data_IF_622911081407
#
_entry.id   IF_622911081407
#
_cell.length_a   1.000
_cell.length_b   1.000
_cell.length_c   1.000
_cell.angle_alpha   90.00
_cell.angle_beta   90.00
_cell.angle_gamma   90.00
#
_symmetry.space_group_name_H-M   'P 1'
#
loop_
_entity.id
_entity.type
_entity.pdbx_description
1 polymer ?
#
# COMPACT_ATOMS: atom_id res chain seq x y z
N UNK A 1 11.78 -12.63 17.34
CA UNK A 1 11.84 -11.49 16.03
C UNK A 1 10.41 -11.66 15.74
N UNK A 2 9.99 -10.06 16.09
CA UNK A 2 8.04 -10.09 15.68
C UNK A 2 7.64 -9.99 13.83
N UNK A 3 6.87 -10.39 13.69
CA UNK A 3 6.57 -10.31 12.26
C UNK A 3 5.58 -8.82 12.00
N UNK A 4 5.47 -8.19 11.14
CA UNK A 4 5.14 -6.95 11.10
C UNK A 4 4.80 -6.64 9.34
N UNK A 5 3.66 -6.34 9.20
CA UNK A 5 3.33 -6.08 7.98
C UNK A 5 3.36 -4.33 8.24
N UNK A 6 3.72 -3.61 6.86
CA UNK A 6 3.81 -2.63 6.30
C UNK A 6 2.82 -2.34 5.34
N UNK A 7 2.21 -1.48 5.15
CA UNK A 7 1.36 -0.92 3.83
C UNK A 7 1.82 0.51 3.68
N UNK A 8 2.73 0.44 2.66
CA UNK A 8 3.25 1.57 1.94
C UNK A 8 2.87 2.08 0.56
N UNK A 9 2.64 3.49 0.42
CA UNK A 9 2.02 4.78 -0.25
C UNK A 9 3.02 5.31 -1.26
N UNK A 10 3.73 5.02 -2.23
CA UNK A 10 4.56 5.57 -2.65
C UNK A 10 3.72 6.43 -4.18
N UNK A 11 4.55 7.98 -4.13
CA UNK A 11 4.39 9.02 -4.92
C UNK A 11 4.31 7.68 -7.04
N UNK A 12 2.85 7.86 -7.00
CA UNK A 12 2.80 7.89 -8.60
C UNK A 12 3.59 8.50 -9.89
N UNK A 13 4.40 8.92 -9.70
CA UNK A 13 6.02 9.54 -10.21
C UNK A 13 6.51 8.87 -10.78
N UNK A 14 5.99 8.37 -12.32
CA UNK A 14 7.19 7.64 -12.57
C UNK A 14 7.06 6.25 -13.90
N UNK A 15 7.32 5.44 -14.55
CA UNK A 15 7.33 4.22 -15.33
C UNK A 15 7.49 3.17 -14.34
N UNK A 16 7.18 1.99 -15.16
CA UNK A 16 6.81 0.82 -13.97
C UNK A 16 8.51 0.33 -13.79
N UNK A 17 9.61 0.46 -14.48
CA UNK A 17 10.78 0.45 -14.16
C UNK A 17 11.23 0.93 -13.03
N UNK A 18 10.66 2.38 -12.95
CA UNK A 18 11.00 3.17 -11.70
C UNK A 18 10.57 2.78 -10.31
N UNK A 19 9.09 2.27 -10.64
CA UNK A 19 8.16 1.38 -9.33
C UNK A 19 9.22 0.05 -9.00
N UNK A 20 9.49 -0.57 -9.77
CA UNK A 20 10.07 -1.74 -9.53
C UNK A 20 11.58 -1.72 -8.47
N UNK A 21 12.48 -0.46 -8.97
CA UNK A 21 13.45 -0.23 -8.35
C UNK A 21 13.14 0.36 -6.88
N UNK A 22 11.83 1.21 -6.68
CA UNK A 22 11.17 1.42 -5.33
C UNK A 22 11.09 0.53 -4.71
N UNK A 23 10.40 -0.74 -4.92
CA UNK A 23 9.84 -2.12 -4.41
C UNK A 23 11.20 -2.56 -3.68
N UNK A 24 12.44 -2.27 -4.70
CA UNK A 24 13.38 -3.02 -4.00
C UNK A 24 14.41 -1.97 -2.93
N UNK A 25 14.27 -0.78 -3.08
CA UNK A 25 14.38 0.07 -2.23
C UNK A 25 14.03 0.32 -1.12
N UNK A 26 12.61 0.28 -0.89
CA UNK A 26 11.79 -0.29 0.05
C UNK A 26 12.57 -1.18 1.66
N UNK A 27 12.82 -2.40 0.60
CA UNK A 27 13.46 -3.43 1.60
C UNK A 27 14.86 -2.80 1.93
N UNK A 28 15.69 -1.81 1.42
CA UNK A 28 17.09 -1.69 2.29
C UNK A 28 16.78 -1.13 3.73
N UNK A 29 15.73 -0.50 4.30
CA UNK A 29 15.99 0.01 5.67
C UNK A 29 15.71 -1.31 6.02
N UNK A 30 14.87 -2.02 5.54
CA UNK A 30 14.08 -3.29 6.94
C UNK A 30 15.44 -4.10 6.85
N UNK A 31 16.30 -4.50 5.93
CA UNK A 31 17.61 -5.13 6.03
C UNK A 31 18.96 -4.14 6.97
N UNK A 32 18.70 -2.84 6.99
CA UNK A 32 19.87 -2.16 7.67
C UNK A 32 19.68 -2.14 8.99
N UNK A 33 17.86 -2.24 9.40
CA UNK A 33 17.91 -2.49 10.88
C UNK A 33 18.05 -4.13 11.38
N UNK A 34 18.20 -4.69 10.62
CA UNK A 34 18.94 -6.32 11.19
C UNK A 34 17.14 -7.00 10.85
N UNK A 35 16.35 -6.65 10.16
CA UNK A 35 14.94 -7.34 10.00
C UNK A 35 15.31 -8.57 8.41
N UNK A 36 14.17 -8.80 8.26
CA UNK A 36 14.20 -9.99 7.48
C UNK A 36 12.79 -9.73 6.65
N UNK A 37 13.00 -9.58 5.14
CA UNK A 37 11.84 -9.11 4.43
C UNK A 37 11.38 -10.58 4.35
N UNK A 38 9.72 -11.60 3.90
CA UNK A 38 9.47 -12.42 4.00
C UNK A 38 8.63 -12.27 2.45
N UNK A 39 8.04 -11.37 2.09
CA UNK A 39 6.97 -11.00 1.25
C UNK A 39 7.03 -9.44 0.49
N UNK A 40 7.14 -9.11 -0.65
CA UNK A 40 6.88 -7.54 -1.20
C UNK A 40 5.83 -7.92 -2.26
N UNK A 41 5.09 -7.50 -2.28
CA UNK A 41 3.59 -7.16 -3.05
C UNK A 41 3.26 -6.19 -3.03
N UNK A 42 3.48 -5.96 -5.05
CA UNK A 42 3.19 -4.59 -5.49
C UNK A 42 1.92 -4.66 -6.05
N UNK A 43 0.84 -3.93 -5.45
CA UNK A 43 -1.01 -3.77 -5.10
C UNK A 43 -0.74 -2.84 -6.75
N UNK A 44 -0.19 -2.19 -7.41
CA UNK A 44 -0.30 -1.30 -8.21
C UNK A 44 -0.63 0.17 -7.82
N UNK A 45 -1.19 0.34 -9.32
CA UNK A 45 -1.54 2.22 -9.26
C UNK A 45 -2.90 2.19 -8.18
N UNK A 46 -3.35 3.09 -7.51
CA UNK A 46 -4.58 3.19 -7.03
C UNK A 46 -4.89 4.67 -6.62
N UNK A 47 -6.66 4.90 -6.68
CA UNK A 47 -6.85 6.55 -6.29
C UNK A 47 -6.84 6.31 -4.76
N UNK A 48 -6.20 7.55 -4.53
CA UNK A 48 -6.49 8.21 -3.03
C UNK A 48 -7.72 9.11 -2.87
N UNK A 49 -8.75 8.60 -1.33
CA UNK A 49 -9.93 9.15 -0.99
C UNK A 49 -9.77 10.37 -1.38
N UNK A 50 -8.44 10.92 -0.62
CA UNK A 50 -8.16 12.51 -0.87
C UNK A 50 -6.86 12.81 -1.09
N UNK A 51 -6.63 14.09 -1.24
CA UNK A 51 -4.93 14.30 -1.97
C UNK A 51 -4.59 13.92 -0.89
N UNK A 52 -3.34 14.10 -1.03
CA UNK A 52 -2.27 13.51 0.07
C UNK A 52 -0.68 14.09 -0.54
N UNK A 53 0.08 15.30 -0.17
CA UNK A 53 1.11 16.05 -0.34
C UNK A 53 1.04 16.01 -1.91
N UNK A 54 -0.16 16.31 -1.78
CA UNK A 54 -0.53 16.83 -3.30
C UNK A 54 -1.08 15.68 -5.03
N UNK A 55 -0.78 14.49 -4.23
CA UNK A 55 -0.89 13.35 -5.31
C UNK A 55 -2.69 13.02 -5.44
N UNK A 56 -3.40 12.55 -5.91
CA UNK A 56 -4.76 11.73 -6.56
C UNK A 56 -4.94 10.42 -6.07
N UNK A 57 -2.99 10.06 -6.78
CA UNK A 57 -2.98 8.84 -6.86
C UNK A 57 -1.27 8.88 -6.08
N UNK A 58 -1.53 6.88 -6.10
CA UNK A 58 -0.19 6.51 -5.54
C UNK A 58 -0.29 4.77 -5.68
N UNK A 59 1.18 4.41 -5.39
CA UNK A 59 1.56 2.89 -5.89
C UNK A 59 1.46 2.58 -4.09
N UNK A 60 0.61 1.56 -4.36
CA UNK A 60 0.54 0.65 -2.98
C UNK A 60 1.84 -0.82 -3.13
N UNK A 61 2.08 -0.84 -2.34
CA UNK A 61 3.13 -2.01 -1.67
C UNK A 61 2.49 -2.63 -0.27
N UNK A 62 3.02 -3.51 -0.22
CA UNK A 62 2.42 -4.30 0.78
C UNK A 62 3.59 -5.75 1.19
N UNK A 63 4.14 -5.18 2.01
CA UNK A 63 5.50 -5.31 3.04
C UNK A 63 5.18 -6.41 3.98
N UNK A 64 5.61 -7.44 3.84
CA UNK A 64 5.45 -8.61 5.09
C UNK A 64 7.22 -9.02 5.54
N UNK A 65 7.42 -8.29 7.07
CA UNK A 65 9.02 -8.62 7.42
C UNK A 65 8.79 -8.89 8.58
N UNK A 66 10.15 -9.61 8.95
CA UNK A 66 10.73 -9.49 10.42
C UNK A 66 11.58 -8.70 11.42
N UNK A 67 10.69 -8.09 12.49
CA UNK A 67 12.44 -7.20 13.01
C UNK A 67 12.03 -7.19 14.07
N UNK A 68 13.26 -6.69 14.67
CA UNK A 68 13.40 -6.85 16.47
C UNK A 68 12.44 -5.66 16.78
N UNK A 69 11.80 -5.25 18.03
CA UNK A 69 10.74 -4.79 18.39
C UNK A 69 11.47 -3.48 18.24
N UNK A 70 13.11 -3.27 19.06
CA UNK A 70 13.69 -2.33 19.18
C UNK A 70 13.66 -1.46 17.87
N UNK A 71 13.61 -1.99 17.28
CA UNK A 71 13.95 -1.01 15.55
C UNK A 71 13.41 -0.91 14.88
N UNK A 72 12.15 -0.74 15.14
CA UNK A 72 10.93 -0.61 14.59
C UNK A 72 10.53 0.46 14.78
N UNK A 73 10.96 1.73 15.88
CA UNK A 73 11.40 3.63 15.86
C UNK A 73 12.00 3.56 14.88
N UNK A 74 13.07 3.11 14.55
CA UNK A 74 14.33 3.35 13.55
C UNK A 74 13.32 3.36 12.11
N UNK A 75 12.86 2.24 11.68
CA UNK A 75 12.65 2.06 10.69
C UNK A 75 11.38 2.85 10.49
N UNK A 76 10.42 3.58 11.12
CA UNK A 76 9.54 4.52 11.17
C UNK A 76 10.07 5.63 10.66
N UNK A 77 11.68 6.38 11.33
CA UNK A 77 12.53 7.21 11.01
C UNK A 77 12.98 7.07 9.63
N UNK A 78 13.32 6.09 8.78
CA UNK A 78 13.48 5.85 7.70
C UNK A 78 12.64 6.14 6.45
N UNK A 79 11.42 5.57 6.84
CA UNK A 79 10.33 5.48 6.04
C UNK A 79 9.61 7.16 6.00
N UNK A 80 10.20 7.83 6.49
CA UNK A 80 9.48 8.99 6.88
C UNK A 80 10.47 9.96 5.84
N UNK A 81 11.82 9.73 6.14
CA UNK A 81 13.42 10.54 5.30
C UNK A 81 13.08 10.46 4.12
N UNK A 82 12.34 9.17 3.61
CA UNK A 82 12.26 8.86 2.25
C UNK A 82 10.91 9.64 1.64
N UNK A 83 11.76 10.75 0.58
CA UNK A 83 10.90 11.32 -0.21
C UNK A 83 9.36 11.36 -0.54
N UNK A 84 10.27 9.66 -1.73
CA UNK A 84 9.00 8.85 -2.36
C UNK A 84 7.55 8.50 -1.65
N UNK A 85 7.89 8.58 -0.09
CA UNK A 85 6.98 7.55 0.59
C UNK A 85 5.36 9.01 0.93
N UNK A 86 4.98 8.79 0.68
CA UNK A 86 3.53 9.76 0.68
C UNK A 86 3.22 9.16 2.15
N UNK A 87 2.92 7.59 2.44
CA UNK A 87 2.04 7.42 3.82
C UNK A 87 2.59 5.67 3.77
N UNK A 88 2.84 6.33 5.43
CA UNK A 88 3.10 4.14 5.50
C UNK A 88 2.14 3.76 6.47
N UNK A 89 2.06 2.58 7.08
CA UNK A 89 1.62 2.28 8.39
C UNK A 89 2.09 0.88 8.33
N UNK A 90 2.40 0.61 9.93
CA UNK A 90 3.23 -0.54 9.83
C UNK A 90 2.25 -1.18 11.21
N UNK A 91 1.76 -2.51 11.08
CA UNK A 91 0.93 -3.32 12.06
C UNK A 91 2.10 -4.50 12.47
N UNK A 92 1.59 -4.79 13.79
CA UNK A 92 2.19 -6.08 14.14
C UNK A 92 1.19 -7.12 13.97
N UNK A 93 1.92 -8.23 13.00
CA UNK A 93 1.09 -9.51 12.79
C UNK A 93 0.84 -10.72 14.24
N UNK A 94 0.68 -9.77 14.97
CA UNK A 94 0.55 -11.26 16.54
C UNK A 94 -0.75 -11.57 15.93
N UNK A 95 -0.62 -12.85 15.54
CA UNK A 95 -1.88 -13.55 15.49
C UNK A 95 -2.94 -13.41 14.20
N UNK A 96 -2.56 -13.32 13.14
CA UNK A 96 -3.10 -13.56 11.71
C UNK A 96 -2.70 -14.20 11.26
N UNK A 97 -2.76 -15.83 11.33
CA UNK A 97 -2.52 -16.54 10.49
C UNK A 97 -4.13 -16.74 9.73
N UNK A 98 -4.53 -16.13 9.13
CA UNK A 98 -5.43 -16.16 8.23
C UNK A 98 -4.67 -16.31 7.14
N UNK A 99 -5.35 -16.95 6.02
CA UNK A 99 -4.69 -16.62 4.43
C UNK A 99 -5.41 -15.73 3.92
N UNK A 100 -4.48 -14.54 3.43
CA UNK A 100 -5.00 -13.68 2.82
C UNK A 100 -6.63 -14.42 2.21
N UNK A 101 -7.50 -13.36 1.77
CA UNK A 101 -8.46 -13.79 1.04
C UNK A 101 -8.12 -13.87 -0.51
N UNK A 102 -7.56 -14.86 -0.38
CA UNK A 102 -7.21 -15.00 -2.41
C UNK A 102 -8.13 -14.42 -2.55
N UNK A 103 -8.04 -13.73 -3.85
CA UNK A 103 -8.35 -12.70 -5.00
C UNK A 103 -10.13 -13.70 -4.79
N UNK A 104 -11.19 -12.81 -4.88
CA UNK A 104 -12.49 -12.91 -5.90
C UNK A 104 -12.05 -12.15 -6.94
N UNK A 105 -11.08 -12.95 -8.18
CA UNK A 105 -11.35 -12.22 -9.70
C UNK A 105 -12.62 -12.28 -9.92
N UNK A 106 -13.74 -11.50 -9.75
CA UNK A 106 -14.87 -11.76 -10.53
C UNK A 106 -15.54 -10.23 -9.36
N UNK A 107 -15.55 -9.27 -10.04
CA UNK A 107 -16.98 -8.12 -9.90
C UNK A 107 -17.23 -7.91 -11.40
N UNK A 108 -17.26 -8.66 -12.69
CA UNK A 108 -17.99 -7.84 -13.44
C UNK A 108 -19.85 -7.41 -13.60
N UNK A 109 -19.46 -6.34 -13.14
CA UNK A 109 -20.87 -5.50 -12.61
C UNK A 109 -20.60 -4.11 -12.70
N UNK A 110 -19.97 -3.98 -13.94
CA UNK A 110 -20.49 -2.45 -14.72
C UNK A 110 -21.88 -3.09 -15.26
N UNK A 111 -22.87 -3.01 -14.35
CA UNK A 111 -24.18 -3.75 -14.74
C UNK A 111 -25.03 -2.40 -14.40
N UNK A 112 -25.38 -1.37 -15.06
CA UNK A 112 -26.77 -0.43 -14.98
C UNK A 112 -27.02 0.08 -13.23
N UNK A 113 -26.18 1.33 -13.66
CA UNK A 113 -27.10 2.57 -13.14
C UNK A 113 -28.03 2.73 -14.24
N UNK A 114 -29.50 2.66 -13.49
CA UNK A 114 -30.39 2.57 -14.34
C UNK A 114 -30.54 4.28 -14.36
N UNK A 115 -30.91 4.48 -15.68
CA UNK A 115 -31.29 5.75 -16.30
C UNK A 115 -32.67 6.25 -15.10
N UNK A 116 -32.10 7.26 -14.24
CA UNK A 116 -33.33 8.04 -13.33
C UNK A 116 -34.12 8.77 -15.28
N UNK A 117 -35.37 8.74 -15.08
CA UNK A 117 -36.18 9.46 -15.92
C UNK A 117 -36.34 10.24 -14.99
N UNK A 118 -36.41 11.81 -16.30
CA UNK A 118 -36.57 13.30 -15.51
C UNK A 118 -37.77 12.93 -15.21
N UNK A 119 -38.04 14.25 -13.61
CA UNK A 119 -39.19 14.13 -13.54
C UNK A 119 -40.13 14.89 -14.53
N UNK A 120 -41.64 13.92 -15.02
CA UNK A 120 -42.57 14.92 -16.10
C UNK A 120 -42.92 15.77 -14.56
N UNK A 121 -42.60 17.35 -15.34
CA UNK A 121 -43.44 18.63 -14.85
C UNK A 121 -44.89 18.20 -15.37
N UNK A 122 -45.98 17.73 -14.28
CA UNK A 122 -47.43 18.25 -14.63
C UNK A 122 -47.45 19.68 -14.53
N UNK A 123 -47.90 20.29 -15.17
CA UNK A 123 -49.00 21.32 -15.96
C UNK A 123 -49.50 21.62 -16.74
#
# INVERSE_FOLDING_TARGET
MKAYEALIIVKAAGTEQEMSRQSTGLEEPIKKVGGSVESNQHMGRRRLAFRIARQTEGHYFLLRFQAPTAQVGELDRLFRLNDAVVRFMILSADEVDGPAPDAEPSAPALAKIGSVPPPVRRR
#
